data_IF_696840263989
#
_entry.id   IF_696840263989
#
_cell.length_a   1.000
_cell.length_b   1.000
_cell.length_c   1.000
_cell.angle_alpha   90.00
_cell.angle_beta   90.00
_cell.angle_gamma   90.00
#
_symmetry.space_group_name_H-M   'P 1'
#
loop_
_entity.id
_entity.type
_entity.pdbx_description
1 polymer ?
#
# COMPACT_ATOMS: atom_id res chain seq x y z
N UNK A 1 -1.34 -33.22 -12.01
CA UNK A 1 -1.14 -31.67 -10.90
C UNK A 1 -1.77 -32.22 -10.07
N UNK A 2 -1.19 -32.08 -8.91
CA UNK A 2 -1.61 -32.84 -7.32
C UNK A 2 -2.18 -31.21 -7.23
N UNK A 3 -3.72 -31.04 -6.92
CA UNK A 3 -4.10 -29.90 -6.13
C UNK A 3 -4.09 -29.85 -4.60
N UNK A 4 -2.85 -29.04 -4.60
CA UNK A 4 -2.38 -28.54 -3.25
C UNK A 4 -3.11 -27.59 -2.69
N UNK A 5 -4.54 -27.73 -2.13
CA UNK A 5 -5.58 -27.30 -1.17
C UNK A 5 -4.25 -26.71 -0.24
N UNK A 6 -4.54 -25.33 0.29
CA UNK A 6 -3.72 -24.48 0.99
C UNK A 6 -4.48 -24.75 2.44
N UNK A 7 -3.53 -25.16 3.56
CA UNK A 7 -3.94 -26.13 4.50
C UNK A 7 -4.55 -24.94 5.78
N UNK A 8 -5.88 -24.79 6.46
CA UNK A 8 -6.93 -24.25 6.66
C UNK A 8 -5.85 -23.74 8.02
N UNK A 9 -5.91 -22.36 8.46
CA UNK A 9 -5.51 -21.66 9.28
C UNK A 9 -5.94 -22.33 10.48
N UNK A 10 -4.71 -22.57 11.66
CA UNK A 10 -4.91 -22.92 13.07
C UNK A 10 -5.71 -21.74 13.52
N UNK A 11 -6.71 -21.08 13.96
CA UNK A 11 -7.00 -20.50 15.65
C UNK A 11 -5.71 -20.49 16.01
N UNK A 12 -5.04 -19.24 16.25
CA UNK A 12 -4.05 -19.45 17.39
C UNK A 12 -3.04 -18.98 16.59
N UNK A 13 -2.58 -19.40 15.05
CA UNK A 13 -0.51 -19.20 15.22
C UNK A 13 -0.88 -18.07 14.53
N UNK A 14 -1.77 -16.93 14.74
CA UNK A 14 -1.20 -15.47 14.49
C UNK A 14 -0.72 -14.99 15.69
N UNK A 15 -1.61 -14.86 17.02
CA UNK A 15 -1.25 -14.61 18.61
C UNK A 15 -0.36 -14.54 18.97
N UNK A 16 0.40 -16.55 18.49
CA UNK A 16 1.98 -16.57 19.15
C UNK A 16 2.75 -16.07 18.12
N UNK A 17 2.98 -15.88 17.12
CA UNK A 17 3.77 -14.68 16.10
C UNK A 17 3.46 -13.47 16.70
N UNK A 18 2.57 -12.74 16.95
CA UNK A 18 2.64 -11.41 17.80
C UNK A 18 2.98 -11.05 18.69
N UNK A 19 3.63 -12.55 19.54
CA UNK A 19 3.72 -12.44 20.64
C UNK A 19 5.23 -12.63 20.49
N UNK A 20 5.82 -12.81 19.61
CA UNK A 20 7.54 -13.35 19.53
C UNK A 20 7.54 -12.10 19.12
N UNK A 21 6.63 -11.25 17.98
CA UNK A 21 6.93 -9.99 17.44
C UNK A 21 7.06 -9.01 18.30
N UNK A 22 6.36 -8.53 19.50
CA UNK A 22 6.41 -8.05 20.17
C UNK A 22 7.48 -8.14 21.26
N UNK A 23 7.94 -9.42 21.71
CA UNK A 23 9.41 -9.15 22.14
C UNK A 23 10.35 -8.80 22.01
N UNK A 24 10.51 -9.56 20.04
CA UNK A 24 11.34 -9.05 19.44
C UNK A 24 11.43 -7.11 19.26
N UNK A 25 10.66 -6.88 19.29
CA UNK A 25 10.56 -5.09 18.94
C UNK A 25 11.07 -4.59 20.35
N UNK A 26 10.48 -4.80 21.85
CA UNK A 26 11.18 -4.29 22.78
C UNK A 26 12.58 -4.68 23.54
N UNK A 27 13.13 -6.24 22.53
CA UNK A 27 14.19 -6.38 22.98
C UNK A 27 15.72 -5.81 21.98
N UNK A 28 15.00 -4.83 20.45
CA UNK A 28 15.09 -4.64 19.16
C UNK A 28 15.75 -5.40 18.79
N UNK A 29 16.14 -6.80 18.70
CA UNK A 29 16.20 -8.07 18.07
C UNK A 29 15.39 -7.70 16.77
N UNK A 30 16.63 -7.24 15.84
CA UNK A 30 16.00 -7.55 13.96
C UNK A 30 15.36 -8.70 13.48
N UNK A 31 16.78 -9.67 14.37
CA UNK A 31 16.84 -10.97 13.62
C UNK A 31 15.51 -11.87 14.09
N UNK A 32 15.64 -11.98 14.98
CA UNK A 32 14.01 -12.43 15.50
C UNK A 32 12.85 -11.95 15.44
N UNK A 33 13.13 -10.38 14.69
CA UNK A 33 11.47 -9.69 14.06
C UNK A 33 11.34 -10.16 12.93
N UNK A 34 12.63 -10.39 12.14
CA UNK A 34 12.19 -10.56 10.35
C UNK A 34 11.76 -11.86 10.77
N UNK A 35 12.28 -12.88 11.15
CA UNK A 35 12.28 -14.21 11.46
C UNK A 35 10.90 -14.51 11.79
N UNK A 36 10.32 -14.12 12.72
CA UNK A 36 8.98 -14.40 12.91
C UNK A 36 8.18 -13.90 11.46
N UNK A 37 8.24 -12.95 11.18
CA UNK A 37 7.18 -11.98 10.00
C UNK A 37 7.07 -13.75 8.42
N UNK A 38 8.79 -14.39 8.36
CA UNK A 38 9.07 -14.62 7.39
C UNK A 38 8.47 -15.79 7.40
N UNK A 39 8.43 -16.73 8.82
CA UNK A 39 8.01 -18.00 9.08
C UNK A 39 6.41 -17.64 9.18
N UNK A 40 5.97 -16.52 9.26
CA UNK A 40 4.57 -16.73 9.38
C UNK A 40 4.03 -16.64 8.02
N UNK A 41 4.33 -15.89 7.18
CA UNK A 41 4.20 -15.48 5.81
C UNK A 41 4.21 -17.11 4.83
N UNK A 42 5.58 -17.47 5.11
CA UNK A 42 5.85 -19.15 4.78
C UNK A 42 4.65 -20.01 5.21
N UNK A 43 3.58 -19.86 6.60
CA UNK A 43 2.71 -21.05 7.22
C UNK A 43 1.26 -20.29 6.60
N UNK A 44 1.04 -19.03 6.79
CA UNK A 44 -0.26 -18.58 6.22
C UNK A 44 -0.78 -17.44 5.33
N UNK A 45 0.50 -17.46 4.39
CA UNK A 45 0.32 -16.52 3.69
C UNK A 45 -0.12 -15.04 3.62
N UNK A 46 0.18 -14.31 2.21
CA UNK A 46 0.29 -12.81 2.12
C UNK A 46 -1.08 -12.32 3.10
N UNK A 47 -2.39 -12.74 2.48
CA UNK A 47 -3.86 -12.03 3.40
C UNK A 47 -3.55 -12.12 4.57
N UNK A 48 -3.64 -13.51 5.09
CA UNK A 48 -3.60 -13.35 6.71
C UNK A 48 -2.10 -12.99 7.64
N UNK A 49 -1.00 -12.73 6.70
CA UNK A 49 0.15 -12.16 7.72
C UNK A 49 0.08 -10.75 7.89
N UNK A 50 -0.86 -10.03 6.33
CA UNK A 50 -0.84 -8.45 6.81
C UNK A 50 -1.79 -8.43 8.15
N UNK A 51 -2.97 -8.83 7.40
CA UNK A 51 -4.79 -8.62 8.33
C UNK A 51 -4.37 -9.09 9.48
N UNK A 52 -4.04 -10.33 9.88
CA UNK A 52 -4.23 -10.89 11.65
C UNK A 52 -2.36 -10.49 12.20
N UNK A 53 -1.27 -10.24 11.46
CA UNK A 53 -0.18 -10.19 11.63
C UNK A 53 0.24 -9.02 11.87
N UNK A 54 0.51 -8.32 10.71
CA UNK A 54 1.23 -7.41 10.98
C UNK A 54 0.71 -5.92 11.11
N UNK A 55 -0.67 -6.06 10.63
CA UNK A 55 -1.46 -4.96 11.26
C UNK A 55 -1.86 -4.36 12.15
N UNK A 56 -2.11 -5.83 12.85
CA UNK A 56 -2.09 -5.65 14.51
C UNK A 56 -1.33 -4.92 15.29
N UNK A 57 0.24 -5.57 15.36
CA UNK A 57 1.36 -5.72 15.76
C UNK A 57 1.70 -4.50 16.40
N UNK A 58 1.85 -3.44 14.49
CA UNK A 58 2.02 -2.52 14.41
C UNK A 58 1.24 -1.22 14.75
N UNK A 59 0.07 -1.64 15.00
CA UNK A 59 -1.39 -1.05 15.91
C UNK A 59 -0.82 -0.71 17.54
N UNK A 60 -0.11 -1.68 17.97
CA UNK A 60 -0.10 -2.29 18.93
C UNK A 60 1.31 -1.35 19.45
N UNK A 61 2.35 -1.62 18.69
CA UNK A 61 3.18 -0.38 19.33
C UNK A 61 3.13 0.86 19.03
N UNK A 62 2.37 1.17 17.90
CA UNK A 62 1.52 2.84 18.00
C UNK A 62 1.20 3.29 19.03
N UNK A 63 0.01 1.95 20.00
CA UNK A 63 -0.59 2.48 20.96
C UNK A 63 0.35 2.70 22.16
N UNK A 64 1.73 1.38 22.27
CA UNK A 64 2.42 1.40 23.50
C UNK A 64 3.48 2.48 23.15
N UNK A 65 3.52 3.14 22.31
CA UNK A 65 4.51 4.10 21.85
C UNK A 65 3.53 5.44 22.16
N UNK A 66 2.40 5.85 21.83
CA UNK A 66 1.96 6.82 22.50
C UNK A 66 1.74 7.05 23.88
N UNK A 67 1.67 5.34 24.91
CA UNK A 67 1.32 5.41 26.47
C UNK A 67 2.47 5.87 26.73
N UNK A 68 3.62 5.76 26.22
CA UNK A 68 5.15 5.90 26.46
C UNK A 68 5.75 4.26 26.81
N UNK A 69 5.39 3.89 26.90
CA UNK A 69 5.70 2.14 27.15
C UNK A 69 6.97 1.95 26.38
N UNK A 70 7.06 2.40 24.94
CA UNK A 70 8.07 2.29 24.01
C UNK A 70 8.61 3.46 23.14
N UNK A 71 9.60 3.87 23.36
CA UNK A 71 10.39 4.52 22.77
C UNK A 71 10.10 5.07 21.53
N UNK A 72 9.97 6.20 20.44
CA UNK A 72 10.15 5.96 19.22
C UNK A 72 11.41 5.36 18.34
N UNK A 73 12.59 4.79 19.33
CA UNK A 73 13.52 4.29 18.20
C UNK A 73 12.95 2.31 18.28
N UNK A 74 11.91 2.12 19.04
CA UNK A 74 11.25 1.01 19.29
C UNK A 74 10.35 0.79 18.44
N UNK A 75 9.55 1.75 17.50
CA UNK A 75 8.83 2.50 16.47
C UNK A 75 9.45 1.93 15.19
N UNK A 76 10.57 3.11 15.53
CA UNK A 76 11.65 3.02 13.55
C UNK A 76 11.87 1.74 13.31
N UNK A 77 12.30 1.21 14.53
CA UNK A 77 13.15 -0.35 14.20
C UNK A 77 12.18 -1.44 13.83
N UNK A 78 11.24 -1.37 14.20
CA UNK A 78 9.73 -2.61 14.12
C UNK A 78 9.69 -1.83 12.52
N UNK A 79 9.58 -0.55 11.85
CA UNK A 79 8.49 -0.22 10.90
C UNK A 79 10.07 -0.38 9.73
N UNK A 80 10.84 -0.44 9.69
CA UNK A 80 12.07 -0.24 9.01
C UNK A 80 12.34 -1.64 8.97
N UNK A 81 12.26 -3.16 9.90
CA UNK A 81 12.48 -4.24 9.92
C UNK A 81 11.17 -4.87 8.60
N UNK A 82 10.17 -4.48 9.09
CA UNK A 82 8.70 -4.90 8.53
C UNK A 82 8.83 -4.42 7.19
N UNK A 83 9.25 -2.73 7.17
CA UNK A 83 9.34 -2.67 5.26
C UNK A 83 10.17 -3.67 4.27
N UNK A 84 11.68 -4.01 5.15
CA UNK A 84 12.45 -4.53 4.51
C UNK A 84 11.76 -5.80 4.10
N UNK A 85 11.50 -6.30 4.96
CA UNK A 85 10.64 -8.12 4.21
C UNK A 85 9.63 -7.53 3.93
N UNK A 86 8.74 -6.59 3.54
CA UNK A 86 7.66 -6.26 2.36
C UNK A 86 8.20 -6.10 1.08
N UNK A 87 9.56 -6.05 1.12
CA UNK A 87 10.01 -5.36 -0.44
C UNK A 87 10.41 -6.82 -0.48
N UNK A 88 10.82 -7.60 0.09
CA UNK A 88 11.44 -9.18 -0.41
C UNK A 88 9.78 -9.87 -1.04
N UNK A 89 8.62 -9.53 -0.25
CA UNK A 89 7.70 -10.20 -0.64
C UNK A 89 7.21 -9.86 -2.33
N UNK A 90 7.53 -8.46 -2.48
CA UNK A 90 6.99 -7.98 -3.51
C UNK A 90 7.62 -8.30 -4.65
N UNK A 91 8.71 -9.21 -4.83
CA UNK A 91 9.41 -9.86 -5.91
C UNK A 91 8.88 -10.85 -6.43
N UNK A 92 7.85 -11.49 -6.12
CA UNK A 92 6.74 -11.90 -7.21
C UNK A 92 6.33 -11.57 -8.80
N UNK A 93 6.89 -11.96 -9.66
CA UNK A 93 6.26 -11.26 -10.52
C UNK A 93 4.85 -11.15 -11.15
N UNK A 94 4.42 -10.54 -11.21
CA UNK A 94 3.21 -9.90 -11.91
C UNK A 94 3.30 -9.96 -13.52
N UNK A 95 2.29 -10.21 -14.19
CA UNK A 95 2.06 -10.24 -15.28
C UNK A 95 2.34 -8.64 -15.54
N UNK A 96 3.00 -8.57 -17.18
CA UNK A 96 3.04 -7.07 -17.55
C UNK A 96 2.48 -6.42 -17.79
N UNK A 97 1.35 -6.93 -18.03
CA UNK A 97 -0.44 -6.32 -18.38
C UNK A 97 -1.17 -5.70 -17.22
N UNK A 98 -1.01 -6.46 -16.02
CA UNK A 98 -1.38 -6.55 -14.39
C UNK A 98 -1.79 -5.03 -14.27
N UNK A 99 -2.97 -4.57 -13.85
CA UNK A 99 -3.40 -3.53 -13.83
C UNK A 99 -2.86 -2.47 -12.90
N UNK A 100 -2.56 -1.47 -13.00
CA UNK A 100 -1.53 -0.73 -12.16
C UNK A 100 -2.62 -0.29 -11.29
N UNK A 101 -2.58 0.05 -9.89
CA UNK A 101 -3.26 0.75 -8.94
C UNK A 101 -1.95 1.69 -7.92
N UNK A 102 -2.19 3.23 -8.09
CA UNK A 102 -1.38 3.89 -7.57
C UNK A 102 -1.58 4.13 -5.92
N UNK A 103 -0.76 4.08 -5.27
CA UNK A 103 -0.93 4.25 -3.53
C UNK A 103 0.27 5.55 -3.49
N UNK A 104 -0.63 6.44 -2.27
CA UNK A 104 0.08 7.72 -2.45
C UNK A 104 -0.08 8.34 -0.80
N UNK A 105 0.62 8.69 -0.05
CA UNK A 105 0.43 9.37 0.69
C UNK A 105 0.16 10.77 0.67
N UNK A 106 -1.14 11.70 0.76
CA UNK A 106 -0.68 13.07 0.64
C UNK A 106 0.11 13.85 1.21
N UNK A 107 0.12 15.36 0.69
CA UNK A 107 1.05 16.30 0.92
C UNK A 107 0.67 16.11 2.43
N UNK A 108 2.29 16.16 3.56
CA UNK A 108 2.33 16.27 4.75
C UNK A 108 1.94 14.91 5.69
N UNK A 109 1.51 13.76 5.13
CA UNK A 109 1.05 12.42 5.51
C UNK A 109 2.30 11.70 5.47
N UNK A 110 2.80 11.20 6.49
CA UNK A 110 4.10 10.34 6.60
C UNK A 110 4.05 9.00 6.78
N UNK A 111 2.93 8.32 7.19
CA UNK A 111 2.62 6.77 7.58
C UNK A 111 2.52 6.26 6.23
N UNK A 112 3.40 5.96 5.54
CA UNK A 112 3.64 5.13 4.38
C UNK A 112 3.41 3.58 4.31
N UNK A 113 4.32 3.11 5.62
CA UNK A 113 3.55 1.51 5.98
C UNK A 113 2.68 0.73 5.60
N UNK A 114 1.56 1.48 6.01
CA UNK A 114 0.50 0.95 5.31
C UNK A 114 -0.08 0.53 3.87
N UNK A 115 0.67 1.44 2.61
CA UNK A 115 0.42 1.14 1.44
C UNK A 115 1.01 0.39 1.28
N UNK A 116 2.56 -0.19 1.23
CA UNK A 116 3.48 -1.24 1.26
C UNK A 116 2.57 -2.13 1.79
N UNK A 117 2.30 -2.34 2.92
CA UNK A 117 1.23 -3.33 3.13
C UNK A 117 0.03 -4.15 2.06
N UNK A 118 -0.80 -2.96 2.01
CA UNK A 118 -1.71 -3.23 1.12
C UNK A 118 -1.84 -3.30 -0.33
N UNK A 119 -0.65 -3.03 -0.58
CA UNK A 119 -0.28 -3.11 -2.08
C UNK A 119 0.26 -5.07 -2.06
N UNK A 120 0.68 -5.39 -0.64
CA UNK A 120 1.26 -6.88 -1.33
C UNK A 120 -0.22 -7.60 -1.04
N UNK A 121 -1.54 -6.99 -0.66
CA UNK A 121 -3.05 -7.84 -1.02
C UNK A 121 -3.24 -7.35 -2.46
N UNK A 122 -2.74 -6.30 -2.84
CA UNK A 122 -3.62 -5.82 -4.01
C UNK A 122 -2.79 -6.90 -5.05
N UNK A 123 -1.27 -7.41 -4.84
CA UNK A 123 -0.55 -8.18 -5.56
C UNK A 123 -1.02 -9.11 -5.76
N UNK A 124 -1.49 -10.18 -4.68
CA UNK A 124 -2.44 -11.28 -4.41
C UNK A 124 -3.80 -11.20 -5.84
N UNK A 125 -4.29 -9.90 -5.81
CA UNK A 125 -5.55 -9.46 -6.45
C UNK A 125 -5.14 -9.87 -7.89
N UNK A 126 -4.03 -9.76 -8.57
CA UNK A 126 -3.46 -9.61 -9.92
C UNK A 126 -3.31 -8.00 -10.17
N UNK A 127 -3.43 -7.31 -9.22
CA UNK A 127 -3.19 -5.69 -9.75
C UNK A 127 -1.60 -5.53 -9.11
N UNK A 128 -1.48 -4.27 -9.98
CA UNK A 128 0.29 -4.01 -9.75
C UNK A 128 0.03 -2.49 -9.05
N UNK A 129 0.20 -2.91 -8.08
CA UNK A 129 0.61 -1.89 -7.06
C UNK A 129 1.70 -0.55 -7.54
N UNK A 130 1.64 0.20 -7.35
CA UNK A 130 2.39 1.34 -8.17
C UNK A 130 2.91 2.32 -6.45
N UNK A 131 3.61 2.17 -5.10
CA UNK A 131 3.36 3.21 -4.10
C UNK A 131 4.78 4.13 -4.64
N UNK A 132 4.19 5.57 -4.46
CA UNK A 132 4.60 6.64 -4.35
C UNK A 132 5.51 7.29 -3.36
N UNK A 133 4.40 6.91 -1.89
CA UNK A 133 5.41 6.83 -0.54
C UNK A 133 4.72 8.25 0.10
N UNK A 134 5.28 8.30 0.83
CA UNK A 134 5.03 9.69 1.77
C UNK A 134 4.94 10.85 1.35
N UNK A 135 4.08 11.77 1.39
CA UNK A 135 4.31 13.28 1.27
C UNK A 135 4.26 13.13 0.09
N UNK A 136 3.55 12.64 -0.68
CA UNK A 136 3.39 13.13 -2.16
C UNK A 136 2.61 14.16 -2.95
N UNK A 137 3.21 14.81 -3.53
CA UNK A 137 2.65 16.17 -4.05
C UNK A 137 1.22 15.78 -5.06
N UNK A 138 -0.40 16.65 -4.86
CA UNK A 138 -1.24 15.87 -5.81
C UNK A 138 -0.83 16.26 -7.26
N UNK A 139 0.40 17.04 -7.62
CA UNK A 139 0.73 17.00 -8.76
C UNK A 139 1.08 15.69 -9.61
N UNK A 140 1.68 15.27 -8.54
CA UNK A 140 2.81 13.95 -8.92
C UNK A 140 1.63 12.43 -8.55
N UNK A 141 0.52 12.59 -7.59
CA UNK A 141 -0.24 11.61 -8.07
C UNK A 141 -1.01 11.69 -9.28
N UNK A 142 -1.59 12.96 -9.95
CA UNK A 142 -2.48 12.91 -11.05
C UNK A 142 -1.52 12.85 -12.23
N UNK A 143 -0.13 13.00 -12.33
CA UNK A 143 0.74 12.61 -13.45
C UNK A 143 1.18 11.10 -13.22
N UNK A 144 0.90 10.56 -11.87
CA UNK A 144 1.62 8.91 -11.73
C UNK A 144 0.20 8.26 -12.56
N UNK A 145 -0.72 8.96 -12.44
CA UNK A 145 -2.43 7.85 -12.90
C UNK A 145 -2.27 8.50 -14.38
N UNK A 146 -1.97 9.20 -15.01
CA UNK A 146 -1.52 9.54 -16.41
C UNK A 146 -0.47 8.77 -16.81
N UNK A 147 0.64 8.78 -16.35
CA UNK A 147 1.80 8.47 -17.14
C UNK A 147 1.38 6.74 -17.32
N UNK A 148 1.58 6.32 -16.03
CA UNK A 148 1.35 5.24 -15.98
C UNK A 148 -0.09 4.33 -16.08
N UNK A 149 -1.12 4.90 -16.55
CA UNK A 149 -2.33 4.74 -16.92
C UNK A 149 -3.18 3.81 -15.92
N UNK A 150 -2.80 4.46 -14.58
CA UNK A 150 -3.51 3.71 -13.45
C UNK A 150 -4.87 4.07 -13.22
N UNK A 151 -5.69 2.64 -13.19
CA UNK A 151 -6.99 2.37 -13.10
C UNK A 151 -7.73 2.96 -12.35
N UNK A 152 -7.25 2.54 -10.56
CA UNK A 152 -7.28 3.12 -9.34
C UNK A 152 -5.98 3.80 -8.46
N UNK A 153 -6.88 5.20 -7.80
CA UNK A 153 -5.67 5.52 -7.01
C UNK A 153 -6.40 5.30 -5.48
N UNK A 154 -5.41 5.45 -4.75
CA UNK A 154 -5.54 4.48 -2.94
C UNK A 154 -4.76 5.64 -2.52
N UNK A 155 -5.53 6.27 -1.67
CA UNK A 155 -4.56 7.66 -0.54
C UNK A 155 -5.08 6.99 0.77
N UNK A 156 -3.60 7.36 1.33
CA UNK A 156 -3.85 6.76 2.91
C UNK A 156 -3.49 8.00 3.77
N UNK A 157 -4.20 8.21 5.01
CA UNK A 157 -3.71 8.85 6.18
C UNK A 157 -3.98 8.60 7.84
N UNK A 158 -2.83 9.38 8.53
CA UNK A 158 -3.74 8.63 9.85
C UNK A 158 -4.09 9.99 10.70
N UNK A 159 -4.08 10.98 10.28
CA UNK A 159 -4.75 12.14 10.83
C UNK A 159 -6.53 12.32 10.95
N UNK A 160 -7.08 11.92 11.46
CA UNK A 160 -8.44 12.24 11.79
C UNK A 160 -8.94 13.02 11.08
N UNK A 161 -10.03 12.96 10.11
CA UNK A 161 -10.59 13.50 9.33
C UNK A 161 -9.85 14.92 7.68
N UNK A 162 -8.39 14.14 7.65
CA UNK A 162 -7.46 14.75 6.65
C UNK A 162 -7.86 15.10 5.82
N UNK A 163 -8.64 14.07 4.65
CA UNK A 163 -9.33 14.62 3.40
C UNK A 163 -10.33 14.80 3.59
N UNK A 164 -11.16 15.22 4.27
CA UNK A 164 -12.53 16.10 5.05
C UNK A 164 -11.71 17.35 4.41
N UNK A 165 -10.67 17.89 4.74
CA UNK A 165 -10.23 19.23 4.70
C UNK A 165 -9.31 19.47 3.61
N UNK A 166 -9.26 18.08 2.30
CA UNK A 166 -8.82 18.50 1.20
C UNK A 166 -9.52 18.39 0.03
N UNK A 167 -10.87 19.15 -0.12
CA UNK A 167 -11.90 18.41 -0.89
C UNK A 167 -11.44 18.70 -2.33
N UNK A 168 -10.71 19.77 -2.69
CA UNK A 168 -10.34 20.59 -4.00
C UNK A 168 -9.67 19.68 -4.99
N UNK A 169 -8.27 19.14 -4.36
CA UNK A 169 -7.50 18.21 -4.88
C UNK A 169 -8.30 16.81 -4.92
N UNK A 170 -8.88 15.98 -3.67
CA UNK A 170 -9.68 14.85 -4.37
C UNK A 170 -10.32 15.03 -5.48
N UNK A 171 -11.66 15.89 -5.27
CA UNK A 171 -12.11 16.27 -6.75
C UNK A 171 -11.69 15.72 -7.84
N UNK A 172 -10.63 16.93 -8.10
CA UNK A 172 -9.93 16.90 -9.49
C UNK A 172 -8.73 15.76 -9.51
N UNK A 173 -8.59 14.80 -8.42
CA UNK A 173 -8.48 13.36 -8.97
C UNK A 173 -9.15 12.53 -9.56
N UNK A 174 -11.01 12.62 -8.57
CA UNK A 174 -12.31 12.12 -8.93
C UNK A 174 -12.19 11.95 -10.28
N UNK A 175 -12.16 13.29 -11.29
CA UNK A 175 -13.01 13.74 -12.00
C UNK A 175 -11.75 12.61 -13.35
N UNK A 176 -10.92 12.06 -12.79
CA UNK A 176 -9.85 11.43 -13.54
C UNK A 176 -9.76 9.95 -13.97
N UNK A 177 -10.92 9.48 -12.99
CA UNK A 177 -10.99 8.40 -12.55
C UNK A 177 -11.40 7.74 -10.97
N UNK A 178 -11.46 6.36 -10.59
CA UNK A 178 -11.52 5.94 -9.59
C UNK A 178 -10.89 6.72 -8.01
N UNK A 179 -10.85 7.26 -7.11
CA UNK A 179 -10.42 7.60 -5.85
C UNK A 179 -10.55 7.15 -4.97
N UNK A 180 -9.75 6.19 -4.06
CA UNK A 180 -10.40 5.20 -2.86
C UNK A 180 -9.30 6.12 -1.84
N UNK A 181 -9.79 6.52 -0.18
CA UNK A 181 -9.55 6.59 0.50
C UNK A 181 -9.27 6.13 1.85
N UNK A 182 -8.75 5.81 2.28
CA UNK A 182 -7.80 4.90 3.75
C UNK A 182 -7.74 5.27 5.39
N UNK A 183 -7.62 4.87 5.87
CA UNK A 183 -6.98 5.12 7.13
C UNK A 183 -7.79 6.03 7.78
N UNK A 184 -7.24 6.69 9.39
CA UNK A 184 -8.08 7.65 10.24
C UNK A 184 -8.34 8.53 9.64
N UNK A 185 -7.78 9.11 8.39
CA UNK A 185 -7.77 10.84 7.75
C UNK A 185 -9.08 10.37 6.78
N UNK A 186 -9.95 9.52 6.36
CA UNK A 186 -10.56 8.75 6.27
C UNK A 186 -12.39 9.03 6.62
N UNK A 187 -11.60 9.46 7.98
CA UNK A 187 -13.26 9.53 9.21
C UNK A 187 -14.07 10.77 8.37
N UNK A 188 -15.01 11.11 8.70
CA UNK A 188 -15.50 12.57 8.41
C UNK A 188 -16.63 12.04 7.37
N UNK A 189 -16.69 13.36 6.53
CA UNK A 189 -17.37 13.54 5.18
C UNK A 189 -16.73 13.64 4.12
N UNK A 190 -16.69 12.89 3.21
CA UNK A 190 -16.21 12.73 1.96
C UNK A 190 -16.62 13.66 0.84
N UNK A 191 -15.78 14.13 -0.38
CA UNK A 191 -16.16 14.69 -1.76
C UNK A 191 -16.96 13.55 -2.43
N UNK A 192 -17.91 13.88 -3.28
CA UNK A 192 -18.79 13.36 -3.92
C UNK A 192 -17.54 12.58 -5.25
N UNK A 193 -17.85 11.13 -5.49
CA UNK A 193 -16.80 10.53 -6.25
C UNK A 193 -16.01 10.01 -5.36
N UNK A 194 -15.35 10.11 -4.06
CA UNK A 194 -14.45 9.89 -3.30
C UNK A 194 -14.80 8.35 -2.45
N UNK A 195 -14.26 6.95 -2.29
CA UNK A 195 -14.89 5.59 -2.37
C UNK A 195 -13.87 5.48 -0.68
N UNK A 196 -14.67 5.60 0.67
CA UNK A 196 -14.07 4.85 1.63
C UNK A 196 -14.03 3.64 1.82
N UNK A 197 -12.40 3.29 1.70
CA UNK A 197 -12.10 1.82 1.81
C UNK A 197 -12.72 1.07 3.66
N UNK A 198 -13.06 -0.02 3.57
CA UNK A 198 -13.06 -0.78 4.27
C UNK A 198 -12.19 -0.53 5.83
N UNK A 199 -12.07 -0.93 7.04
CA UNK A 199 -11.19 -1.25 7.91
C UNK A 199 -10.74 -2.31 8.12
N UNK A 200 -11.79 -3.38 7.71
CA UNK A 200 -11.28 -4.95 7.06
C UNK A 200 -10.51 -4.67 5.42
N UNK A 201 -9.00 -5.45 6.23
CA UNK A 201 -7.89 -5.00 4.78
C UNK A 201 -8.32 -5.41 3.72
N UNK A 202 -8.79 -6.89 3.75
CA UNK A 202 -8.85 -8.11 2.77
C UNK A 202 -10.29 -7.35 2.11
N UNK A 203 -11.11 -6.83 2.90
CA UNK A 203 -12.64 -6.52 2.39
C UNK A 203 -11.81 -5.17 1.20
N UNK A 204 -11.19 -4.31 1.68
CA UNK A 204 -10.43 -3.28 0.92
C UNK A 204 -9.80 -3.58 0.27
N UNK A 205 -9.54 -4.84 0.15
CA UNK A 205 -8.12 -4.83 -1.06
C UNK A 205 -9.40 -5.57 -2.30
N UNK A 206 -9.96 -6.32 -2.30
CA UNK A 206 -10.97 -7.08 -3.02
C UNK A 206 -11.78 -5.69 -3.42
N UNK A 207 -12.27 -4.71 -2.53
CA UNK A 207 -13.01 -3.92 -3.30
C UNK A 207 -12.03 -3.10 -4.38
N UNK A 208 -10.80 -2.48 -4.25
CA UNK A 208 -10.22 -2.17 -4.92
C UNK A 208 -9.83 -2.74 -6.32
N UNK A 209 -9.81 -4.74 -6.09
CA UNK A 209 -9.76 -5.24 -7.09
C UNK A 209 -10.95 -4.99 -8.26
N UNK A 210 -12.01 -5.10 -7.43
CA UNK A 210 -13.36 -4.66 -8.44
C UNK A 210 -13.59 -4.04 -9.28
N UNK A 211 -12.94 -2.50 -8.41
CA UNK A 211 -13.22 -1.27 -9.13
C UNK A 211 -12.23 -1.47 -10.33
N UNK A 212 -11.27 -2.14 -10.17
CA UNK A 212 -9.96 -2.10 -11.31
C UNK A 212 -10.56 -2.82 -12.31
N UNK A 213 -11.59 -4.37 -12.39
CA UNK A 213 -12.31 -4.44 -12.86
C UNK A 213 -13.04 -3.95 -13.82
N UNK A 214 -13.93 -2.94 -13.39
CA UNK A 214 -14.89 -2.59 -13.77
C UNK A 214 -14.36 -1.24 -15.02
N UNK A 215 -13.51 -0.61 -14.11
CA UNK A 215 -12.21 0.51 -14.88
C UNK A 215 -11.96 -0.19 -15.97
N UNK A 216 -11.87 -1.54 -16.52
CA UNK A 216 -11.29 -1.77 -17.80
C UNK A 216 -12.34 -2.24 -18.17
N UNK A 217 -14.03 -2.47 -18.45
CA UNK A 217 -14.93 -3.24 -18.83
C UNK A 217 -15.67 -1.61 -19.23
N UNK A 218 -15.13 -0.79 -18.85
CA UNK A 218 -15.56 0.57 -19.26
C UNK A 218 -14.89 1.23 -19.82
N UNK A 219 -13.97 0.79 -20.91
CA UNK A 219 -12.81 1.50 -21.34
C UNK A 219 -13.91 1.13 -22.88
N UNK A 220 -14.14 1.56 -23.60
CA UNK A 220 -13.85 0.87 -25.37
C UNK A 220 -12.96 0.29 -25.72
N UNK A 221 -12.77 -0.68 -26.31
CA UNK A 221 -11.49 -0.95 -26.98
C UNK A 221 -11.35 -0.27 -28.42
N UNK A 222 -10.45 0.55 -28.13
CA UNK A 222 -10.05 1.32 -29.21
C UNK A 222 -8.82 2.07 -29.08
N UNK A 223 -7.97 1.50 -30.06
CA UNK A 223 -6.80 2.37 -29.73
C UNK A 223 -5.21 1.70 -29.24
N UNK A 224 -5.07 0.63 -30.28
CA UNK A 224 -3.89 0.15 -30.35
C UNK A 224 -3.32 1.21 -32.24
N UNK A 225 -2.69 1.94 -32.17
CA UNK A 225 -2.34 2.74 -33.34
C UNK A 225 -1.27 4.21 -33.31
N UNK A 226 -0.08 3.82 -32.43
CA UNK A 226 0.81 5.39 -33.59
C UNK A 226 2.09 5.05 -32.58
N UNK A 227 3.24 3.81 -33.92
CA UNK A 227 4.36 4.12 -33.38
C UNK A 227 5.12 5.29 -33.94
N UNK A 228 5.17 6.54 -33.32
CA UNK A 228 6.22 7.34 -33.80
C UNK A 228 7.15 7.71 -33.91
N UNK A 229 8.46 7.17 -34.95
CA UNK A 229 9.39 7.03 -34.96
C UNK A 229 9.74 8.72 -34.59
N UNK A 230 10.48 9.65 -34.10
CA UNK A 230 11.02 10.93 -34.43
C UNK A 230 12.34 10.70 -33.16
N UNK A 231 13.41 11.26 -33.64
CA UNK A 231 14.92 11.88 -33.60
C UNK A 231 15.30 12.68 -32.26
N UNK A 232 16.12 11.91 -31.72
CA UNK A 232 17.30 12.42 -31.25
C UNK A 232 17.44 13.64 -31.10
N UNK A 233 17.78 14.70 -30.72
CA UNK A 233 18.40 15.88 -30.63
C UNK A 233 19.28 15.69 -29.26
N UNK A 234 20.94 15.60 -29.99
CA UNK A 234 22.17 15.59 -29.21
C UNK A 234 22.41 17.04 -28.60
N UNK A 235 22.53 16.82 -27.18
CA UNK A 235 23.22 18.13 -26.85
C UNK A 235 23.27 18.68 -25.37
N UNK A 236 24.15 18.47 -24.53
CA UNK A 236 24.57 19.40 -23.50
C UNK A 236 23.66 19.30 -22.54
N UNK A 237 24.80 19.00 -21.33
CA UNK A 237 25.55 19.62 -20.34
C UNK A 237 24.72 19.37 -18.84
N UNK A 238 25.21 18.59 -18.16
CA UNK A 238 25.63 18.65 -16.60
C UNK A 238 25.34 19.59 -15.96
N UNK A 239 24.56 19.66 -14.59
CA UNK A 239 24.41 20.45 -13.72
C UNK A 239 24.06 19.90 -12.70
N UNK A 240 24.62 19.52 -11.71
CA UNK A 240 24.68 19.44 -10.32
C UNK A 240 22.96 19.75 -9.49
N UNK A 241 22.45 18.83 -8.55
CA UNK A 241 22.38 19.17 -7.38
C UNK A 241 22.26 17.75 -5.82
N UNK A 242 23.45 17.66 -5.68
CA UNK A 242 23.15 16.34 -4.54
C UNK A 242 22.10 16.86 -3.10
N UNK A 243 22.26 15.48 -2.83
CA UNK A 243 21.62 15.69 -1.32
C UNK A 243 19.82 15.18 -1.48
#
# INVERSE_FOLDING_TARGET
MPNTTPPTPHPGAGDDTRAVMSRAIRELDSESLRRAVLESHARIGTDAVVADVLVPSLREVGDLWQAGDLSVLHEHHASQIVRSVVEEFRREELPADAPRVVLACPPGELHELPLHLFGLMLAGRGCAPFPLGSSTPWRAIADARRILGARVLVLSGAHPAGFSRRVKPLQALARTGPVCVAGAAASGALPEGIARLSDDWREAADAVARMVGEAAAGRPAGGAGARAGGARPSGERASRVAC
#
